data_IF_885204234167
#
_entry.id   IF_885204234167
#
_cell.length_a   1.000
_cell.length_b   1.000
_cell.length_c   1.000
_cell.angle_alpha   90.00
_cell.angle_beta   90.00
_cell.angle_gamma   90.00
#
_symmetry.space_group_name_H-M   'P 1'
#
loop_
_entity.id
_entity.type
_entity.pdbx_description
1 polymer ?
#
# COMPACT_ATOMS: atom_id res chain seq x y z
N UNK A 1 14.01 -7.26 2.52
CA UNK A 1 14.76 -8.46 1.35
C UNK A 1 13.76 -9.47 0.64
N UNK A 2 13.32 -9.11 -0.82
CA UNK A 2 12.54 -9.80 -1.53
C UNK A 2 12.52 -11.31 -1.58
N UNK A 3 13.70 -11.66 -1.72
CA UNK A 3 14.04 -13.10 -1.77
C UNK A 3 13.24 -14.02 -0.47
N UNK A 4 13.95 -13.61 0.64
CA UNK A 4 13.36 -13.68 2.14
C UNK A 4 11.94 -13.90 2.24
N UNK A 5 11.15 -13.05 1.45
CA UNK A 5 10.08 -13.04 1.67
C UNK A 5 8.87 -14.06 0.95
N UNK A 6 9.75 -14.47 -0.56
CA UNK A 6 9.07 -14.92 -1.06
C UNK A 6 10.18 -16.58 -1.05
N UNK A 7 10.68 -16.81 -0.35
CA UNK A 7 11.15 -18.29 0.20
C UNK A 7 10.16 -18.47 1.53
N UNK A 8 9.63 -17.59 2.48
CA UNK A 8 8.79 -17.63 3.93
C UNK A 8 7.55 -17.99 3.26
N UNK A 9 6.83 -17.04 2.11
CA UNK A 9 5.91 -17.34 1.22
C UNK A 9 5.47 -18.73 0.92
N UNK A 10 6.67 -19.13 0.15
CA UNK A 10 6.42 -20.67 -0.26
C UNK A 10 6.06 -21.84 0.37
N UNK A 11 6.96 -21.73 1.45
CA UNK A 11 7.20 -22.20 2.47
C UNK A 11 6.03 -22.18 3.52
N UNK A 12 5.69 -21.26 3.48
CA UNK A 12 4.07 -21.07 4.22
C UNK A 12 2.81 -21.79 3.21
N UNK A 13 3.14 -21.66 2.21
CA UNK A 13 2.09 -22.57 1.17
C UNK A 13 2.37 -23.69 1.30
N UNK A 14 3.29 -25.11 1.67
CA UNK A 14 3.29 -25.93 2.27
C UNK A 14 2.59 -26.85 3.08
N UNK A 15 3.48 -25.77 4.41
CA UNK A 15 3.29 -26.00 5.79
C UNK A 15 1.85 -25.28 6.53
N UNK A 16 1.30 -24.39 5.79
CA UNK A 16 0.02 -23.79 6.81
C UNK A 16 -1.13 -23.88 6.48
N UNK A 17 -1.15 -24.12 8.22
CA UNK A 17 -3.31 -24.77 8.36
C UNK A 17 -4.12 -24.04 7.33
N UNK A 18 -5.22 -24.29 6.99
CA UNK A 18 -6.10 -23.53 7.00
C UNK A 18 -6.59 -22.43 7.80
N UNK A 19 -6.70 -22.59 9.10
CA UNK A 19 -6.88 -21.43 10.02
C UNK A 19 -5.55 -20.49 10.40
N UNK A 20 -4.42 -20.64 9.64
CA UNK A 20 -3.46 -19.90 9.51
C UNK A 20 -3.50 -19.00 8.21
N UNK A 21 -3.96 -19.44 7.03
CA UNK A 21 -4.45 -18.97 6.10
C UNK A 21 -5.90 -17.91 6.29
N UNK A 22 -6.62 -18.49 6.83
CA UNK A 22 -7.88 -17.21 7.26
C UNK A 22 -7.40 -16.29 8.21
N UNK A 23 -6.81 -16.40 9.21
CA UNK A 23 -5.99 -15.41 9.55
C UNK A 23 -5.08 -14.33 8.97
N UNK A 24 -4.19 -15.08 8.39
CA UNK A 24 -3.03 -14.12 7.37
C UNK A 24 -4.48 -13.41 6.72
N UNK A 25 -5.49 -14.28 5.68
CA UNK A 25 -6.56 -13.51 4.89
C UNK A 25 -7.13 -12.33 5.72
N UNK A 26 -7.89 -12.61 6.77
CA UNK A 26 -8.31 -11.28 7.92
C UNK A 26 -7.14 -10.37 7.79
N UNK A 27 -6.27 -10.55 8.32
CA UNK A 27 -5.61 -9.39 8.92
C UNK A 27 -5.18 -8.73 7.46
N UNK A 28 -4.63 -9.56 6.09
CA UNK A 28 -4.66 -8.77 4.63
C UNK A 28 -5.90 -7.84 4.65
N UNK A 29 -6.93 -8.50 4.86
CA UNK A 29 -8.21 -7.52 4.58
C UNK A 29 -8.21 -6.21 5.51
N UNK A 30 -8.41 -6.43 6.45
CA UNK A 30 -7.96 -5.80 7.77
C UNK A 30 -7.37 -3.79 7.47
N UNK A 31 -5.89 -4.85 7.22
CA UNK A 31 -5.07 -3.40 7.13
C UNK A 31 -4.80 -3.16 5.54
N UNK A 32 -5.63 -3.57 4.42
CA UNK A 32 -5.66 -3.20 3.62
C UNK A 32 -6.84 -2.19 3.58
N UNK A 33 -7.94 -2.15 4.13
CA UNK A 33 -8.83 -2.06 3.88
C UNK A 33 -9.20 -0.19 4.98
N UNK A 34 -8.69 -0.83 6.71
CA UNK A 34 -8.77 0.31 7.45
C UNK A 34 -7.45 1.07 6.72
N UNK A 35 -5.62 0.63 6.78
CA UNK A 35 -5.00 1.39 6.25
C UNK A 35 -4.87 2.29 5.61
N UNK A 36 -5.06 1.42 4.24
CA UNK A 36 -4.52 2.22 2.64
C UNK A 36 -5.87 2.31 2.46
N UNK A 37 -6.96 1.80 2.61
CA UNK A 37 -7.84 2.41 1.89
C UNK A 37 -8.74 3.67 2.06
N UNK A 38 -9.24 3.19 3.66
CA UNK A 38 -10.39 4.27 5.03
C UNK A 38 -8.82 5.42 5.11
N UNK A 39 -7.57 4.92 5.39
CA UNK A 39 -6.82 6.39 6.24
C UNK A 39 -5.73 6.79 5.17
N UNK A 40 -5.04 6.04 4.28
CA UNK A 40 -4.46 7.01 3.54
C UNK A 40 -5.15 7.14 2.28
N UNK A 41 -6.33 6.33 1.52
CA UNK A 41 -6.83 7.34 0.55
C UNK A 41 -8.00 8.09 1.12
N UNK A 42 -8.70 7.32 1.45
CA UNK A 42 -10.37 8.27 1.90
C UNK A 42 -9.87 9.60 2.74
N UNK A 43 -9.26 9.23 3.91
CA UNK A 43 -9.32 10.01 5.09
C UNK A 43 -7.63 11.23 4.59
N UNK A 44 -6.96 11.01 4.55
CA UNK A 44 -5.73 11.49 4.48
C UNK A 44 -5.53 12.13 2.81
N UNK A 45 -5.68 11.30 1.84
CA UNK A 45 -5.46 12.03 0.83
C UNK A 45 -6.48 13.02 0.23
N UNK A 46 -8.16 12.03 0.42
CA UNK A 46 -8.83 12.84 -0.40
C UNK A 46 -9.76 13.62 0.49
N UNK A 47 -8.99 13.76 1.81
CA UNK A 47 -10.31 14.21 2.74
C UNK A 47 -11.70 13.83 2.77
N UNK A 48 -12.06 13.16 2.40
CA UNK A 48 -13.52 12.85 2.18
C UNK A 48 -14.60 13.04 3.57
N UNK A 49 -13.87 12.41 4.31
CA UNK A 49 -14.46 12.57 5.78
C UNK A 49 -13.25 13.02 7.15
N UNK A 50 -14.06 13.42 7.95
CA UNK A 50 -13.04 13.87 9.11
C UNK A 50 -13.64 12.63 10.02
N UNK A 51 -12.35 12.61 10.90
CA UNK A 51 -12.00 11.48 11.96
C UNK A 51 -11.29 12.24 13.16
N UNK A 52 -11.85 11.62 14.22
CA UNK A 52 -11.03 11.75 15.69
C UNK A 52 -9.30 11.95 15.03
N UNK A 53 -8.26 12.44 15.84
CA UNK A 53 -7.18 12.21 15.70
C UNK A 53 -6.33 10.67 16.07
N UNK A 54 -7.23 10.25 16.85
CA UNK A 54 -6.77 8.46 17.96
C UNK A 54 -6.96 7.84 16.49
N UNK A 55 -7.93 7.73 15.20
CA UNK A 55 -8.44 7.19 14.58
C UNK A 55 -7.23 7.69 13.08
N UNK A 56 -6.77 8.97 12.86
CA UNK A 56 -5.88 9.08 11.87
C UNK A 56 -4.41 7.98 12.74
N UNK A 57 -4.04 8.19 13.39
CA UNK A 57 -3.23 7.76 14.02
C UNK A 57 -3.06 5.99 14.06
N UNK A 58 -3.85 6.06 14.61
CA UNK A 58 -4.18 3.97 14.19
C UNK A 58 -4.37 3.67 12.80
N UNK A 59 -4.97 4.53 12.26
CA UNK A 59 -4.96 3.93 10.85
C UNK A 59 -3.62 3.90 10.03
N UNK A 60 -2.76 4.93 10.33
CA UNK A 60 -1.48 4.84 9.79
C UNK A 60 -0.51 3.95 10.36
N UNK A 61 -0.63 3.79 11.68
CA UNK A 61 0.06 2.97 12.03
C UNK A 61 -0.66 1.32 11.40
N UNK A 62 -1.92 0.78 11.21
CA UNK A 62 -2.22 0.01 10.30
C UNK A 62 -1.12 -0.12 8.62
N UNK A 63 -1.63 0.79 8.59
CA UNK A 63 -1.28 1.10 6.92
C UNK A 63 0.31 0.89 6.91
N UNK A 64 1.42 1.21 8.20
CA UNK A 64 2.75 0.76 8.12
C UNK A 64 2.95 -0.23 8.27
N UNK A 65 2.21 -0.97 9.12
CA UNK A 65 2.47 -2.71 9.09
C UNK A 65 2.54 -3.32 7.73
N UNK A 66 3.84 -4.09 7.35
CA UNK A 66 4.06 -4.52 5.71
C UNK A 66 4.15 -3.58 5.21
N UNK A 67 4.10 -2.33 5.20
CA UNK A 67 4.11 -1.34 3.49
C UNK A 67 5.75 -1.16 4.10
N UNK A 68 6.05 -0.68 3.04
CA UNK A 68 7.81 -0.30 2.81
C UNK A 68 7.76 0.93 2.71
N UNK A 69 6.66 2.34 2.65
CA UNK A 69 6.37 3.50 2.45
C UNK A 69 5.59 4.14 3.83
N UNK A 70 6.39 5.51 4.19
CA UNK A 70 5.92 6.37 5.00
C UNK A 70 4.12 6.26 5.06
N UNK A 71 3.45 6.69 5.84
CA UNK A 71 2.00 7.26 5.92
C UNK A 71 2.12 8.82 4.78
N UNK A 72 3.16 9.62 5.51
CA UNK A 72 3.55 11.07 4.91
C UNK A 72 4.21 10.97 3.23
N UNK A 73 4.67 10.13 3.09
CA UNK A 73 5.40 9.99 1.47
C UNK A 73 4.38 9.43 0.68
N UNK A 74 3.27 8.39 1.30
CA UNK A 74 2.08 7.82 0.39
C UNK A 74 1.29 8.58 0.05
N UNK A 75 1.36 9.84 1.10
CA UNK A 75 -0.01 10.86 0.94
C UNK A 75 0.09 11.89 0.00
N UNK A 76 1.94 12.46 0.01
CA UNK A 76 2.28 13.01 -0.84
C UNK A 76 2.44 12.93 -1.72
N UNK A 77 2.90 11.43 -2.36
CA UNK A 77 3.12 10.95 -4.01
C UNK A 77 1.85 10.73 -4.52
N UNK A 78 0.39 10.30 -3.79
CA UNK A 78 -0.74 9.86 -4.23
C UNK A 78 -1.60 11.24 -4.47
N UNK A 79 -1.49 12.30 -3.80
CA UNK A 79 -2.06 13.57 -3.92
C UNK A 79 -1.50 14.42 -4.87
N UNK A 80 -0.10 14.16 -5.61
CA UNK A 80 0.50 15.05 -6.89
C UNK A 80 0.45 13.78 -7.75
N UNK A 81 0.08 12.61 -7.99
CA UNK A 81 -0.46 11.65 -8.64
C UNK A 81 -1.76 12.39 -9.40
N UNK A 82 -2.74 12.52 -8.15
CA UNK A 82 -4.11 13.07 -8.64
C UNK A 82 -4.02 14.41 -9.15
N UNK A 83 -3.05 15.25 -9.01
CA UNK A 83 -2.89 16.34 -9.66
C UNK A 83 -2.07 16.51 -11.00
N UNK A 84 -1.16 15.55 -11.08
CA UNK A 84 -1.04 15.27 -12.50
C UNK A 84 -0.78 14.05 -13.48
N UNK A 85 -2.20 14.06 -12.73
CA UNK A 85 -2.72 12.36 -14.17
C UNK A 85 -2.21 12.36 -15.31
N UNK A 86 -1.30 11.11 -15.41
CA UNK A 86 -0.49 11.27 -17.17
C UNK A 86 0.17 12.00 -17.75
N UNK A 87 0.80 13.28 -16.80
CA UNK A 87 1.50 13.75 -17.51
C UNK A 87 2.92 13.51 -17.43
N UNK A 88 3.76 13.75 -17.57
CA UNK A 88 5.48 14.02 -16.76
C UNK A 88 5.54 14.17 -15.79
N UNK A 89 4.94 15.09 -14.61
CA UNK A 89 5.02 15.44 -13.71
C UNK A 89 4.33 14.16 -12.81
N UNK A 90 3.77 13.28 -13.49
CA UNK A 90 3.18 12.50 -12.50
C UNK A 90 3.60 11.57 -12.01
N UNK A 91 3.81 10.79 -10.69
CA UNK A 91 5.35 10.06 -9.82
C UNK A 91 4.45 7.93 -10.34
N UNK A 92 3.56 8.28 -10.84
CA UNK A 92 3.11 7.07 -11.14
C UNK A 92 2.55 6.79 -12.70
N UNK A 93 2.88 7.64 -13.48
CA UNK A 93 2.76 7.75 -14.86
C UNK A 93 3.68 6.78 -15.91
N UNK A 94 3.03 5.68 -16.41
CA UNK A 94 3.96 4.85 -17.41
C UNK A 94 4.60 5.47 -18.23
N UNK A 95 4.38 6.37 -18.52
CA UNK A 95 5.25 7.01 -19.85
C UNK A 95 6.25 7.96 -19.44
N UNK A 96 6.57 7.81 -18.27
CA UNK A 96 7.77 8.33 -17.84
C UNK A 96 9.02 8.04 -18.02
N UNK A 97 8.84 6.60 -17.59
CA UNK A 97 10.02 5.75 -18.33
C UNK A 97 9.84 5.18 -19.64
N UNK A 98 10.60 5.59 -20.81
CA UNK A 98 10.35 5.27 -22.10
C UNK A 98 11.02 3.46 -21.44
N UNK A 99 9.90 2.71 -21.82
CA UNK A 99 10.98 1.14 -21.95
C UNK A 99 11.59 1.41 -23.34
N UNK A 100 12.97 1.20 -22.57
CA UNK A 100 14.20 1.01 -23.07
C UNK A 100 14.08 -0.40 -24.06
N UNK A 101 14.04 -0.13 -25.57
CA UNK A 101 13.77 -1.58 -26.52
C UNK A 101 15.09 -2.08 -26.82
N UNK A 102 15.98 -1.52 -25.35
CA UNK A 102 16.83 -2.56 -25.83
C UNK A 102 16.88 -3.82 -24.21
N UNK A 103 15.86 -4.19 -23.86
CA UNK A 103 15.85 -5.21 -22.63
C UNK A 103 15.65 -6.33 -23.61
N UNK A 104 16.45 -7.33 -24.81
CA UNK A 104 16.63 -8.71 -24.90
C UNK A 104 17.20 -8.83 -24.17
#
# INVERSE_FOLDING_TARGET
NLYISHIAFFYFVFVGSWQEWLIAFAIYIFRFTIGATITLHRLLSHRSFTAPKWFEYFGSIVSIVGSSVSTIAWVAIHREHHKFVDTERDPHSPYKYPVSNNSY
#
